data_IF_825171207062
#
_entry.id   IF_825171207062
#
_cell.length_a   1.000
_cell.length_b   1.000
_cell.length_c   1.000
_cell.angle_alpha   90.00
_cell.angle_beta   90.00
_cell.angle_gamma   90.00
#
_symmetry.space_group_name_H-M   'P 1'
#
loop_
_entity.id
_entity.type
_entity.pdbx_description
1 polymer ?
#
# COMPACT_ATOMS: atom_id res chain seq x y z
N UNK A 1 -16.22 -28.22 14.15
CA UNK A 1 -16.59 -28.07 12.41
C UNK A 1 -15.69 -28.05 11.92
N UNK A 2 -14.87 -28.14 10.63
CA UNK A 2 -13.92 -28.28 9.97
C UNK A 2 -14.70 -26.85 8.56
N UNK A 3 -13.74 -25.72 8.36
CA UNK A 3 -14.46 -25.68 7.17
C UNK A 3 -13.86 -26.33 5.85
N UNK A 4 -14.89 -26.33 4.69
CA UNK A 4 -13.89 -27.46 3.66
C UNK A 4 -14.34 -26.42 2.37
N UNK A 5 -13.57 -26.58 1.94
CA UNK A 5 -13.37 -25.91 0.35
C UNK A 5 -13.82 -26.80 -0.72
N UNK A 6 -14.83 -26.36 -1.59
CA UNK A 6 -16.13 -27.59 -2.57
C UNK A 6 -15.74 -26.54 -4.25
N UNK A 7 -15.44 -27.75 -5.14
CA UNK A 7 -15.89 -27.79 -6.14
C UNK A 7 -16.92 -28.47 -6.72
N UNK A 8 -18.17 -28.37 -7.26
CA UNK A 8 -19.24 -28.72 -7.70
C UNK A 8 -20.06 -27.87 -8.89
N UNK A 9 -20.53 -29.38 -10.00
CA UNK A 9 -21.40 -28.61 -10.80
C UNK A 9 -22.70 -28.47 -10.33
N UNK A 10 -23.12 -27.36 -10.80
CA UNK A 10 -24.97 -26.72 -11.11
C UNK A 10 -25.37 -27.60 -12.06
N UNK A 11 -26.74 -27.89 -11.73
CA UNK A 11 -27.89 -28.69 -12.20
C UNK A 11 -28.03 -28.11 -13.99
N UNK A 12 -27.07 -26.71 -14.27
CA UNK A 12 -27.28 -26.31 -15.46
C UNK A 12 -25.54 -26.87 -15.76
N UNK A 13 -24.65 -27.83 -15.54
CA UNK A 13 -23.40 -28.25 -15.87
C UNK A 13 -22.04 -27.23 -15.25
N UNK A 14 -22.72 -25.87 -15.13
CA UNK A 14 -21.69 -24.83 -14.62
C UNK A 14 -20.67 -25.24 -13.77
N UNK A 15 -19.65 -25.35 -13.46
CA UNK A 15 -18.72 -25.25 -12.23
C UNK A 15 -18.75 -24.01 -11.24
N UNK A 16 -19.11 -24.37 -9.82
CA UNK A 16 -19.38 -23.54 -8.64
C UNK A 16 -18.47 -24.05 -7.85
N UNK A 17 -17.74 -23.11 -7.45
CA UNK A 17 -16.45 -23.29 -6.16
C UNK A 17 -17.55 -22.30 -5.08
N UNK A 18 -17.06 -23.04 -3.75
CA UNK A 18 -17.10 -22.28 -2.42
C UNK A 18 -16.95 -23.12 -1.26
N UNK A 19 -17.06 -22.37 -0.08
CA UNK A 19 -16.88 -22.99 1.29
C UNK A 19 -17.75 -23.01 1.97
N UNK A 20 -18.07 -24.35 2.75
CA UNK A 20 -19.12 -25.13 3.53
C UNK A 20 -18.66 -25.48 4.98
N UNK A 21 -19.32 -25.35 5.95
CA UNK A 21 -18.38 -25.97 6.95
C UNK A 21 -19.60 -27.45 7.00
N UNK A 22 -18.65 -28.08 7.65
CA UNK A 22 -18.84 -29.56 8.20
C UNK A 22 -17.97 -30.48 9.19
N UNK A 23 -18.66 -31.47 9.77
CA UNK A 23 -17.64 -32.46 10.40
C UNK A 23 -16.30 -32.83 10.13
N UNK A 24 -17.55 -33.65 8.38
CA UNK A 24 -16.57 -34.32 7.58
C UNK A 24 -16.79 -34.44 6.23
N UNK A 25 -15.75 -34.65 5.56
CA UNK A 25 -16.07 -34.59 3.86
C UNK A 25 -17.83 -35.00 3.38
N UNK A 26 -17.40 -36.51 4.20
CA UNK A 26 -18.65 -36.86 3.64
C UNK A 26 -20.21 -36.51 4.04
N UNK A 27 -20.07 -35.74 4.98
CA UNK A 27 -21.23 -34.10 5.44
C UNK A 27 -20.80 -33.37 4.12
N UNK A 28 -20.10 -33.14 4.08
CA UNK A 28 -20.41 -31.92 2.78
C UNK A 28 -20.38 -32.24 2.01
N UNK A 29 -20.45 -33.50 1.58
CA UNK A 29 -20.69 -33.96 0.24
C UNK A 29 -22.24 -34.11 0.25
N UNK A 30 -23.19 -34.49 1.42
CA UNK A 30 -24.53 -35.15 1.88
C UNK A 30 -24.98 -33.78 1.49
N UNK A 31 -24.57 -32.49 2.07
CA UNK A 31 -25.33 -31.31 1.87
C UNK A 31 -25.41 -30.87 0.71
N UNK A 32 -24.63 -30.89 -0.29
CA UNK A 32 -23.48 -30.35 -1.67
C UNK A 32 -24.98 -30.91 -2.09
N UNK A 33 -25.03 -32.41 -1.91
CA UNK A 33 -26.29 -32.84 -3.24
C UNK A 33 -27.38 -32.53 -2.62
N UNK A 34 -27.95 -32.17 -1.20
CA UNK A 34 -29.20 -31.89 -1.13
C UNK A 34 -29.56 -30.36 -1.52
N UNK A 35 -28.28 -29.26 -1.70
CA UNK A 35 -28.32 -27.93 -2.85
C UNK A 35 -28.47 -28.57 -4.40
N UNK A 36 -28.57 -29.46 -4.41
CA UNK A 36 -28.57 -29.99 -6.02
C UNK A 36 -27.42 -29.92 -6.74
N UNK A 37 -26.20 -29.28 -6.06
CA UNK A 37 -24.76 -29.74 -6.40
C UNK A 37 -24.11 -31.04 -6.25
N UNK A 38 -23.44 -31.27 -7.32
CA UNK A 38 -22.57 -32.51 -7.88
C UNK A 38 -20.92 -32.27 -7.28
N UNK A 39 -20.86 -32.43 -5.89
CA UNK A 39 -19.60 -32.14 -5.62
C UNK A 39 -18.70 -33.13 -6.30
N UNK A 40 -17.19 -32.57 -7.11
CA UNK A 40 -16.43 -33.05 -7.84
C UNK A 40 -15.56 -33.24 -6.77
N UNK A 41 -15.10 -32.06 -6.36
CA UNK A 41 -13.87 -32.41 -5.01
C UNK A 41 -14.30 -31.07 -3.95
N UNK A 42 -13.87 -32.20 -2.49
CA UNK A 42 -14.38 -31.76 -1.20
C UNK A 42 -13.01 -31.57 -0.61
N UNK A 43 -12.45 -30.60 -0.06
CA UNK A 43 -10.84 -30.79 0.57
C UNK A 43 -11.31 -29.88 1.78
N UNK A 44 -10.41 -30.12 2.81
CA UNK A 44 -10.81 -29.16 4.39
C UNK A 44 -9.63 -28.56 3.96
N UNK A 45 -10.03 -27.29 4.25
CA UNK A 45 -9.58 -25.59 3.83
C UNK A 45 -8.44 -25.31 5.18
N UNK A 46 -7.60 -26.90 6.05
CA UNK A 46 -6.71 -26.15 6.46
C UNK A 46 -5.48 -25.76 5.50
N UNK A 47 -4.55 -25.36 5.90
CA UNK A 47 -3.31 -24.84 5.70
C UNK A 47 -2.71 -25.58 4.43
N UNK A 48 -2.41 -25.43 3.27
CA UNK A 48 -1.50 -26.44 2.41
C UNK A 48 -0.11 -25.45 2.65
N UNK A 49 0.59 -25.66 4.03
CA UNK A 49 1.98 -25.81 4.18
C UNK A 49 2.69 -26.20 2.91
N UNK A 50 2.63 -25.14 1.79
CA UNK A 50 3.64 -25.42 0.67
C UNK A 50 5.10 -26.11 0.73
N UNK A 51 5.47 -27.15 0.30
CA UNK A 51 6.69 -27.59 0.03
C UNK A 51 6.95 -26.50 -0.94
N UNK A 52 8.29 -26.56 -1.03
CA UNK A 52 8.71 -25.38 -2.63
C UNK A 52 8.71 -26.30 -3.10
N UNK A 53 7.63 -26.31 -4.87
CA UNK A 53 7.94 -27.15 -5.64
C UNK A 53 8.55 -25.69 -6.78
N UNK A 54 10.00 -26.46 -6.86
CA UNK A 54 10.58 -25.81 -8.22
C UNK A 54 10.17 -25.15 -9.43
N UNK A 55 8.99 -24.56 -9.35
CA UNK A 55 8.75 -24.23 -11.13
C UNK A 55 8.14 -22.85 -11.10
N UNK A 56 8.31 -22.29 -11.74
CA UNK A 56 7.69 -20.75 -11.93
C UNK A 56 6.57 -20.74 -12.26
N UNK A 57 5.58 -20.49 -10.94
CA UNK A 57 4.44 -20.81 -10.68
C UNK A 57 3.74 -19.49 -11.04
N UNK A 58 3.25 -19.17 -12.44
CA UNK A 58 2.54 -18.24 -12.48
C UNK A 58 1.07 -17.92 -11.73
N UNK A 59 0.66 -18.94 -11.04
CA UNK A 59 -0.91 -18.82 -10.39
C UNK A 59 -0.41 -18.13 -8.92
N UNK A 60 0.94 -18.15 -8.61
CA UNK A 60 0.80 -17.50 -7.09
C UNK A 60 1.11 -15.78 -7.11
N UNK A 61 0.91 -15.66 -8.82
CA UNK A 61 0.76 -13.92 -8.83
C UNK A 61 -0.28 -13.83 -8.87
N UNK A 62 -1.49 -14.10 -9.44
CA UNK A 62 -2.54 -14.28 -9.37
C UNK A 62 -3.49 -14.28 -8.53
N UNK A 63 -3.20 -14.76 -7.16
CA UNK A 63 -4.06 -14.63 -6.35
C UNK A 63 -4.84 -13.83 -6.03
N UNK A 64 -5.73 -13.67 -5.60
CA UNK A 64 -6.28 -12.37 -5.27
C UNK A 64 -6.23 -12.12 -3.70
N UNK A 65 -5.37 -11.14 -3.31
CA UNK A 65 -5.11 -10.76 -2.12
C UNK A 65 -6.51 -9.88 -1.22
N UNK A 66 -6.60 -10.36 -0.27
CA UNK A 66 -7.65 -9.18 0.51
C UNK A 66 -7.13 -8.13 0.49
N UNK A 67 -8.22 -6.99 0.18
CA UNK A 67 -7.67 -5.54 -0.09
C UNK A 67 -7.73 -4.75 1.64
N UNK A 68 -6.84 -3.86 1.82
CA UNK A 68 -6.93 -3.03 2.90
C UNK A 68 -9.03 -2.39 3.06
N UNK A 69 -9.15 -2.38 1.86
CA UNK A 69 -10.98 -1.67 1.66
C UNK A 69 -11.77 -3.18 2.19
N UNK A 70 -11.25 -4.33 1.93
CA UNK A 70 -11.62 -5.84 2.68
C UNK A 70 -11.71 -6.36 4.24
N UNK A 71 -10.45 -5.65 4.43
CA UNK A 71 -9.85 -5.85 6.09
C UNK A 71 -11.00 -4.53 6.72
N UNK A 72 -11.20 -3.39 6.17
CA UNK A 72 -11.86 -1.86 6.83
C UNK A 72 -13.07 -2.70 7.09
N UNK A 73 -14.00 -3.22 5.87
CA UNK A 73 -15.42 -3.14 6.14
C UNK A 73 -15.43 -4.51 7.16
N UNK A 74 -14.58 -5.76 7.18
CA UNK A 74 -14.51 -6.70 7.99
C UNK A 74 -14.64 -6.30 9.36
N UNK A 75 -13.28 -5.02 9.77
CA UNK A 75 -13.39 -4.74 10.88
C UNK A 75 -14.33 -4.07 11.40
N UNK A 76 -15.15 -2.89 10.84
CA UNK A 76 -16.43 -2.46 10.59
C UNK A 76 -17.56 -3.45 11.38
N UNK A 77 -17.48 -4.17 10.59
CA UNK A 77 -18.49 -5.06 11.04
C UNK A 77 -18.36 -5.55 12.24
N UNK A 78 -17.28 -6.59 12.22
CA UNK A 78 -17.05 -6.90 13.89
C UNK A 78 -17.23 -5.81 14.73
N UNK A 79 -16.73 -5.03 14.55
CA UNK A 79 -17.02 -3.70 16.00
C UNK A 79 -18.57 -3.25 16.23
N UNK A 80 -18.95 -3.33 15.03
CA UNK A 80 -20.36 -2.47 15.02
C UNK A 80 -21.68 -4.17 16.02
N UNK A 81 -21.34 -5.52 15.63
CA UNK A 81 -21.91 -6.54 16.32
C UNK A 81 -21.70 -6.45 17.69
N UNK A 82 -20.06 -6.59 17.44
CA UNK A 82 -19.74 -6.61 19.46
C UNK A 82 -20.12 -6.09 19.91
N UNK A 83 -20.28 -4.57 19.60
CA UNK A 83 -20.68 -3.40 20.24
C UNK A 83 -22.59 -3.59 20.34
N UNK A 84 -22.89 -4.25 19.87
CA UNK A 84 -24.55 -5.11 19.62
C UNK A 84 -24.30 -5.56 20.97
N UNK A 85 -23.54 -6.31 21.64
CA UNK A 85 -23.26 -7.68 22.76
C UNK A 85 -23.58 -8.96 21.69
N UNK A 86 -23.73 -9.14 20.94
CA UNK A 86 -23.39 -10.30 20.04
C UNK A 86 -22.10 -11.29 20.54
N UNK A 87 -22.97 -12.72 20.43
CA UNK A 87 -21.87 -13.73 20.90
C UNK A 87 -20.32 -13.58 19.70
N UNK A 88 -19.14 -13.75 20.10
CA UNK A 88 -18.20 -13.98 18.96
C UNK A 88 -18.17 -14.71 18.31
N UNK A 89 -19.06 -15.71 18.39
CA UNK A 89 -18.80 -16.71 17.27
C UNK A 89 -20.44 -16.20 16.06
N UNK A 90 -20.95 -15.93 16.40
CA UNK A 90 -22.28 -15.67 15.75
C UNK A 90 -21.80 -14.23 14.97
N UNK A 91 -20.93 -13.13 15.50
CA UNK A 91 -19.91 -11.88 14.65
C UNK A 91 -19.33 -12.65 13.91
N UNK A 92 -18.80 -13.70 13.98
CA UNK A 92 -17.58 -14.04 12.94
C UNK A 92 -18.75 -14.73 11.75
N UNK A 93 -19.59 -15.55 12.18
CA UNK A 93 -20.77 -16.03 11.10
C UNK A 93 -21.23 -14.96 10.35
N UNK A 94 -21.62 -14.45 10.97
CA UNK A 94 -22.41 -12.76 10.44
C UNK A 94 -21.54 -12.33 9.47
N UNK A 95 -20.10 -12.06 9.81
CA UNK A 95 -19.42 -11.52 8.61
C UNK A 95 -18.60 -12.28 7.64
N UNK A 96 -18.73 -13.63 8.00
CA UNK A 96 -18.47 -14.55 6.63
C UNK A 96 -19.49 -14.39 5.80
N UNK A 97 -20.70 -14.52 6.56
CA UNK A 97 -22.28 -14.72 5.56
C UNK A 97 -22.27 -13.23 4.50
N UNK A 98 -21.84 -12.08 5.12
CA UNK A 98 -22.08 -10.71 4.47
C UNK A 98 -20.97 -10.41 3.61
N UNK A 99 -19.93 -11.48 3.27
CA UNK A 99 -19.01 -11.35 2.53
C UNK A 99 -19.01 -11.61 1.40
N UNK A 100 -18.39 -10.54 0.21
CA UNK A 100 -18.95 -11.11 -1.37
C UNK A 100 -17.77 -11.83 -1.93
N UNK A 101 -16.51 -11.80 -1.32
CA UNK A 101 -15.53 -12.22 -1.64
C UNK A 101 -15.62 -13.78 -1.18
N UNK A 102 -15.60 -15.00 -1.49
CA UNK A 102 -15.26 -16.65 -1.33
C UNK A 102 -14.03 -16.35 -0.12
N UNK A 103 -12.92 -15.78 -0.08
CA UNK A 103 -11.92 -15.52 0.36
C UNK A 103 -12.19 -15.08 2.02
N UNK A 104 -12.99 -14.22 1.79
CA UNK A 104 -13.10 -13.26 2.90
C UNK A 104 -13.88 -14.79 4.34
N UNK A 105 -15.15 -15.14 3.11
CA UNK A 105 -15.70 -16.09 3.69
C UNK A 105 -14.82 -16.96 4.55
N UNK A 106 -14.03 -17.82 3.64
CA UNK A 106 -13.28 -18.66 4.06
C UNK A 106 -12.09 -18.45 5.53
N UNK A 107 -11.80 -16.94 5.34
CA UNK A 107 -11.04 -16.31 6.10
C UNK A 107 -11.47 -16.60 7.54
N UNK A 108 -13.48 -15.45 7.90
CA UNK A 108 -13.52 -15.73 8.74
C UNK A 108 -14.20 -16.59 9.39
N UNK A 109 -14.26 -17.67 8.49
CA UNK A 109 -14.81 -19.21 8.88
C UNK A 109 -13.95 -19.68 9.72
N UNK A 110 -12.43 -19.68 9.16
CA UNK A 110 -10.89 -20.39 9.54
C UNK A 110 -10.73 -19.80 11.24
N UNK A 111 -10.76 -18.28 11.36
CA UNK A 111 -11.19 -17.78 12.72
C UNK A 111 -12.13 -18.54 13.63
N UNK A 112 -13.13 -18.63 12.88
CA UNK A 112 -14.64 -18.67 13.79
C UNK A 112 -14.22 -20.12 14.49
N UNK A 113 -13.53 -20.94 13.67
CA UNK A 113 -13.65 -22.32 13.82
C UNK A 113 -12.23 -22.44 15.07
N UNK A 114 -11.40 -21.46 15.07
CA UNK A 114 -9.98 -21.27 16.17
C UNK A 114 -10.89 -21.06 17.68
N UNK A 115 -11.67 -19.68 17.07
CA UNK A 115 -12.39 -19.72 18.41
C UNK A 115 -13.42 -20.36 18.87
N UNK A 116 -14.16 -21.45 18.18
CA UNK A 116 -14.64 -22.25 18.93
C UNK A 116 -14.19 -23.64 19.86
N UNK A 117 -12.51 -23.63 19.28
CA UNK A 117 -11.67 -24.62 20.02
C UNK A 117 -11.15 -24.24 21.31
N UNK A 118 -11.48 -22.97 21.58
CA UNK A 118 -11.07 -22.18 22.64
C UNK A 118 -10.38 -21.38 22.64
N UNK A 119 -9.44 -21.24 21.61
CA UNK A 119 -8.65 -19.72 21.27
C UNK A 119 -8.81 -18.49 20.95
N UNK A 120 -8.40 -17.49 21.89
CA UNK A 120 -8.84 -16.38 21.74
C UNK A 120 -8.59 -15.94 20.24
N UNK A 121 -9.39 -14.96 20.13
CA UNK A 121 -9.58 -14.11 18.70
C UNK A 121 -8.03 -13.38 17.93
N UNK A 122 -7.66 -12.93 19.41
CA UNK A 122 -6.30 -12.28 18.62
C UNK A 122 -5.43 -13.46 18.35
N UNK A 123 -5.46 -14.62 18.92
CA UNK A 123 -4.30 -15.75 18.71
C UNK A 123 -5.47 -16.37 16.92
N UNK A 124 -6.32 -16.12 17.10
CA UNK A 124 -7.13 -16.60 15.34
C UNK A 124 -6.61 -15.91 14.42
N UNK A 125 -6.57 -14.68 14.72
CA UNK A 125 -6.25 -13.74 13.65
C UNK A 125 -5.04 -13.56 13.29
N UNK A 126 -4.11 -14.20 14.74
CA UNK A 126 -2.41 -14.17 13.91
C UNK A 126 -1.86 -15.21 13.28
N UNK A 127 -3.14 -16.08 13.03
CA UNK A 127 -2.67 -17.01 12.10
C UNK A 127 -2.52 -16.16 10.26
N UNK A 128 -3.15 -15.35 10.04
CA UNK A 128 -2.69 -14.49 9.17
C UNK A 128 -2.56 -13.25 9.14
N UNK A 129 -0.82 -13.39 9.32
CA UNK A 129 -0.21 -12.04 9.68
C UNK A 129 0.04 -11.37 8.33
N UNK A 130 -0.28 -12.00 6.66
CA UNK A 130 -0.52 -11.22 6.24
C UNK A 130 -1.50 -10.06 5.84
N UNK A 131 -2.68 -10.19 6.65
CA UNK A 131 -3.80 -9.28 6.62
C UNK A 131 -4.31 -8.78 8.09
N UNK A 132 -3.89 -9.79 8.78
CA UNK A 132 -3.90 -8.64 10.40
C UNK A 132 -2.53 -8.41 10.93
N UNK A 133 -1.77 -7.29 11.04
CA UNK A 133 -0.86 -7.18 11.17
C UNK A 133 -0.77 -7.28 13.09
N UNK A 134 0.42 -6.95 13.71
CA UNK A 134 0.93 -7.02 14.63
C UNK A 134 0.58 -6.41 15.86
N UNK A 135 0.21 -4.81 15.11
CA UNK A 135 -0.61 -4.09 16.07
C UNK A 135 -2.29 -4.43 16.01
N UNK A 136 -2.34 -4.67 15.00
CA UNK A 136 -4.39 -5.53 15.19
C UNK A 136 -4.11 -6.57 15.91
N UNK A 137 -3.61 -7.33 16.20
CA UNK A 137 -3.63 -8.92 16.82
C UNK A 137 -3.33 -7.80 18.43
N UNK A 138 -2.25 -7.04 18.57
CA UNK A 138 -1.73 -6.95 20.13
C UNK A 138 -3.14 -5.89 20.40
N UNK A 139 -3.97 -5.17 19.92
CA UNK A 139 -4.85 -4.15 19.95
C UNK A 139 -6.46 -5.43 20.55
N UNK A 140 -6.52 -6.35 19.47
CA UNK A 140 -7.79 -6.82 20.02
C UNK A 140 -6.82 -8.07 21.17
N UNK A 141 -5.68 -8.24 21.66
CA UNK A 141 -5.19 -9.44 22.73
C UNK A 141 -5.80 -8.48 24.07
N UNK A 142 -5.16 -7.14 23.80
CA UNK A 142 -5.53 -6.33 25.44
C UNK A 142 -7.17 -6.01 25.23
N UNK A 143 -7.85 -5.47 24.25
CA UNK A 143 -9.90 -5.71 24.28
C UNK A 143 -10.20 -6.86 25.13
N UNK A 144 -9.28 -8.27 24.98
CA UNK A 144 -10.09 -9.66 24.78
C UNK A 144 -9.76 -9.83 26.72
N UNK A 145 -8.65 -9.38 26.87
CA UNK A 145 -7.82 -9.47 28.35
C UNK A 145 -8.85 -8.33 29.58
N UNK A 146 -8.81 -7.38 28.84
CA UNK A 146 -9.59 -6.50 29.57
C UNK A 146 -11.16 -6.12 29.67
N UNK A 147 -11.92 -7.28 28.98
CA UNK A 147 -12.92 -7.13 29.05
C UNK A 147 -13.96 -6.21 27.68
N UNK A 148 -12.94 -5.03 27.29
CA UNK A 148 -13.85 -4.18 26.10
C UNK A 148 -13.58 -4.70 24.69
N UNK A 149 -13.09 -5.44 24.68
CA UNK A 149 -13.15 -6.11 22.67
C UNK A 149 -13.96 -5.39 21.82
N UNK A 150 -15.24 -4.42 22.38
CA UNK A 150 -16.04 -3.90 21.08
C UNK A 150 -15.78 -2.27 20.91
N UNK A 151 -14.82 -1.86 22.34
CA UNK A 151 -14.27 -0.28 21.89
C UNK A 151 -12.75 -0.16 21.11
N UNK A 152 -12.33 -1.24 21.26
CA UNK A 152 -11.24 -2.04 20.77
C UNK A 152 -11.27 -2.36 18.98
N UNK A 153 -12.74 -2.88 18.96
CA UNK A 153 -12.71 -3.15 17.26
C UNK A 153 -13.43 -1.75 16.52
N UNK A 154 -14.07 -0.58 17.59
CA UNK A 154 -14.02 0.18 16.79
C UNK A 154 -13.11 1.11 16.54
N UNK A 155 -11.73 1.53 17.63
CA UNK A 155 -10.87 1.95 17.57
C UNK A 155 -10.24 1.37 15.96
N UNK A 156 -9.89 0.22 16.01
CA UNK A 156 -9.65 -0.30 14.83
C UNK A 156 -10.04 0.02 13.57
N UNK A 157 -11.38 0.18 13.36
CA UNK A 157 -12.44 0.01 12.64
C UNK A 157 -12.25 1.66 12.31
N UNK A 158 -12.07 2.66 12.81
CA UNK A 158 -11.64 3.77 12.64
C UNK A 158 -10.20 4.20 12.20
N UNK A 159 -9.31 3.51 12.58
CA UNK A 159 -8.30 3.31 12.27
C UNK A 159 -8.00 2.71 10.80
N UNK A 160 -8.65 1.59 10.38
CA UNK A 160 -8.88 1.14 9.06
C UNK A 160 -9.16 1.68 8.12
N UNK A 161 -10.29 2.38 8.48
CA UNK A 161 -11.19 3.58 7.51
C UNK A 161 -10.31 4.52 7.18
N UNK A 162 -9.38 5.65 8.28
CA UNK A 162 -8.82 6.49 7.98
C UNK A 162 -7.28 6.08 6.97
N UNK A 163 -7.18 4.83 7.51
CA UNK A 163 -5.67 4.37 6.60
C UNK A 163 -6.32 4.25 5.02
N UNK A 164 -7.58 3.71 5.14
CA UNK A 164 -8.05 3.31 3.53
C UNK A 164 -8.46 4.70 2.97
N UNK A 165 -8.72 6.18 3.77
CA UNK A 165 -9.20 6.64 2.82
C UNK A 165 -7.69 7.85 2.61
N UNK A 166 -6.94 7.68 3.27
CA UNK A 166 -5.67 8.03 3.14
C UNK A 166 -5.42 7.65 1.99
N UNK A 167 -5.28 6.19 1.95
CA UNK A 167 -4.82 5.69 0.78
C UNK A 167 -5.52 5.59 -0.74
N UNK A 168 -6.75 5.66 -0.57
CA UNK A 168 -7.68 6.47 -1.90
C UNK A 168 -7.22 7.85 -1.81
N UNK A 169 -6.85 8.54 -1.12
CA UNK A 169 -6.93 10.05 -1.51
C UNK A 169 -5.39 10.34 -2.13
N UNK A 170 -4.46 9.13 -1.74
CA UNK A 170 -3.48 9.37 -2.72
C UNK A 170 -3.61 8.82 -4.31
N UNK A 171 -4.27 7.60 -3.89
CA UNK A 171 -4.33 6.87 -5.38
C UNK A 171 -5.16 8.06 -6.58
N UNK A 172 -6.02 8.71 -5.43
CA UNK A 172 -6.87 9.79 -6.33
C UNK A 172 -6.10 11.05 -6.72
N UNK A 173 -4.84 11.59 -6.03
CA UNK A 173 -4.03 12.75 -6.64
C UNK A 173 -3.19 11.88 -7.80
N UNK A 174 -3.01 10.42 -7.59
CA UNK A 174 -2.08 10.49 -8.75
C UNK A 174 -2.69 10.07 -10.35
N UNK A 175 -4.13 10.16 -10.12
CA UNK A 175 -4.98 9.98 -11.78
C UNK A 175 -4.74 10.94 -12.30
N UNK A 176 -4.17 12.35 -11.95
CA UNK A 176 -4.05 13.31 -12.84
C UNK A 176 -2.96 13.36 -13.47
N UNK A 177 -1.58 13.36 -12.88
CA UNK A 177 -0.32 13.23 -13.06
C UNK A 177 -0.31 12.26 -14.25
N UNK A 178 -1.05 11.09 -14.19
CA UNK A 178 -0.83 9.75 -14.80
C UNK A 178 -1.49 9.95 -16.22
N UNK A 179 -2.79 10.89 -16.46
CA UNK A 179 -3.27 11.30 -17.17
C UNK A 179 -2.90 12.15 -18.22
N UNK A 180 -2.03 13.00 -17.87
CA UNK A 180 -0.98 14.36 -18.11
C UNK A 180 -0.17 13.50 -18.86
N UNK A 181 0.89 12.38 -18.26
CA UNK A 181 1.93 12.07 -18.75
C UNK A 181 1.46 11.23 -20.08
N UNK A 182 0.71 10.43 -19.94
CA UNK A 182 -0.04 9.48 -20.78
C UNK A 182 -0.39 10.66 -21.98
N UNK A 183 -1.48 11.53 -21.97
CA UNK A 183 -1.10 11.96 -22.90
C UNK A 183 -0.64 13.37 -23.61
N UNK A 184 0.71 13.60 -22.69
CA UNK A 184 2.23 13.86 -23.06
C UNK A 184 2.83 13.12 -23.90
N UNK A 185 2.98 11.81 -23.72
CA UNK A 185 3.63 10.83 -24.47
C UNK A 185 2.69 10.31 -25.52
N UNK A 186 1.54 10.38 -25.69
CA UNK A 186 1.12 10.76 -27.05
C UNK A 186 1.03 11.29 -27.69
N UNK A 187 1.01 12.68 -27.06
CA UNK A 187 0.93 13.89 -28.21
C UNK A 187 3.02 13.90 -28.53
N UNK A 188 3.86 13.91 -28.38
CA UNK A 188 5.15 13.89 -28.30
C UNK A 188 5.37 12.56 -29.47
N UNK A 189 4.82 11.14 -29.45
CA UNK A 189 4.86 9.98 -29.73
C UNK A 189 3.90 10.63 -31.03
N UNK A 190 2.88 11.05 -31.17
CA UNK A 190 2.03 11.32 -32.24
C UNK A 190 3.22 12.55 -33.39
N UNK A 191 4.23 13.33 -32.86
CA UNK A 191 4.48 14.46 -33.37
C UNK A 191 5.68 13.38 -34.05
N UNK A 192 6.75 12.65 -33.64
CA UNK A 192 7.73 12.05 -33.32
C UNK A 192 7.51 10.75 -34.85
N UNK A 193 6.49 10.35 -34.86
CA UNK A 193 6.32 9.29 -35.86
C UNK A 193 5.53 9.66 -37.14
N UNK A 194 4.59 10.96 -36.88
CA UNK A 194 4.19 11.38 -38.42
C UNK A 194 4.80 12.52 -38.44
N UNK A 195 5.19 13.76 -37.89
CA UNK A 195 5.58 15.22 -38.21
C UNK A 195 7.03 14.97 -38.31
N UNK A 196 8.13 14.43 -37.67
CA UNK A 196 9.19 14.42 -37.62
C UNK A 196 10.07 13.50 -39.20
N UNK A 197 9.64 12.36 -39.33
CA UNK A 197 9.94 11.65 -40.94
C UNK A 197 9.42 12.95 -42.04
N UNK A 198 8.31 13.56 -42.03
CA UNK A 198 7.86 14.17 -43.22
C UNK A 198 8.75 15.11 -43.59
N UNK A 199 9.51 15.92 -42.39
CA UNK A 199 10.29 17.00 -42.38
C UNK A 199 11.63 16.15 -42.73
N UNK A 200 11.63 15.42 -42.43
CA UNK A 200 13.16 14.71 -42.93
C UNK A 200 13.19 14.68 -44.52
N UNK A 201 12.10 13.97 -44.93
CA UNK A 201 12.08 13.59 -46.71
C UNK A 201 12.20 14.88 -46.95
N UNK A 202 11.74 16.05 -46.78
CA UNK A 202 11.83 16.97 -47.69
C UNK A 202 13.79 17.96 -47.22
N UNK A 203 14.57 17.44 -46.15
CA UNK A 203 15.85 17.75 -46.05
C UNK A 203 16.62 16.68 -47.30
N UNK A 204 16.20 15.86 -47.39
CA UNK A 204 17.19 14.79 -47.98
C UNK A 204 17.23 15.20 -49.46
N UNK A 205 16.16 15.65 -50.11
CA UNK A 205 16.21 16.16 -50.99
C UNK A 205 17.40 17.76 -51.03
N UNK A 206 17.77 18.06 -50.34
CA UNK A 206 18.36 19.54 -50.72
C UNK A 206 20.14 19.28 -50.00
N UNK A 207 20.39 17.45 -49.72
CA UNK A 207 21.53 17.65 -50.03
C UNK A 207 22.88 18.08 -48.53
N UNK A 208 21.84 18.69 -47.65
CA UNK A 208 22.71 19.55 -46.39
C UNK A 208 22.52 18.93 -45.32
N UNK A 209 23.61 19.71 -44.78
CA UNK A 209 23.73 18.57 -43.41
C UNK A 209 22.93 19.62 -42.33
N UNK A 210 21.90 18.52 -41.54
CA UNK A 210 21.32 19.28 -40.63
C UNK A 210 21.75 19.07 -39.31
N UNK A 211 21.19 20.61 -38.71
CA UNK A 211 21.66 21.39 -37.15
C UNK A 211 21.93 19.75 -36.04
N UNK A 212 22.06 19.88 -35.64
CA UNK A 212 22.78 19.10 -34.54
C UNK A 212 21.42 18.54 -33.54
N UNK A 213 20.79 19.64 -33.54
CA UNK A 213 19.17 19.85 -32.76
C UNK A 213 18.41 19.16 -33.22
N UNK A 214 18.32 19.28 -34.52
CA UNK A 214 17.61 18.23 -35.50
C UNK A 214 17.51 16.81 -35.55
N UNK A 215 19.46 16.17 -35.63
CA UNK A 215 20.08 15.35 -35.93
C UNK A 215 19.21 14.15 -34.37
N UNK A 216 19.63 14.87 -33.20
CA UNK A 216 19.21 14.31 -32.06
C UNK A 216 17.75 14.39 -32.38
N UNK A 217 16.91 14.65 -32.33
CA UNK A 217 15.35 14.74 -32.29
C UNK A 217 15.00 13.76 -33.67
N UNK A 218 15.53 13.70 -34.82
CA UNK A 218 15.80 12.25 -35.53
C UNK A 218 15.90 11.26 -34.42
N UNK A 219 17.23 11.05 -34.10
CA UNK A 219 17.69 10.17 -33.51
C UNK A 219 17.08 9.04 -32.49
N UNK A 220 15.97 10.44 -31.85
CA UNK A 220 15.11 9.64 -30.71
C UNK A 220 13.85 9.21 -31.12
N UNK A 221 13.10 10.18 -32.29
CA UNK A 221 11.98 9.65 -33.70
C UNK A 221 12.50 8.13 -33.78
N UNK A 222 13.72 7.79 -34.49
CA UNK A 222 13.57 6.52 -35.09
C UNK A 222 13.75 5.52 -34.13
N UNK A 223 14.13 6.03 -33.02
CA UNK A 223 14.48 4.90 -31.56
C UNK A 223 12.83 4.59 -30.69
N UNK A 224 12.05 5.69 -31.20
CA UNK A 224 10.74 5.32 -30.63
C UNK A 224 9.76 4.94 -31.68
N UNK A 225 10.18 5.21 -32.82
CA UNK A 225 9.51 4.11 -34.47
C UNK A 225 9.89 2.76 -34.56
N UNK A 226 11.28 2.26 -34.35
CA UNK A 226 11.50 1.30 -34.44
C UNK A 226 11.83 0.43 -33.34
N UNK A 227 12.10 0.78 -31.96
CA UNK A 227 12.79 0.10 -31.03
C UNK A 227 12.11 0.43 -29.82
N UNK A 228 10.70 0.97 -29.68
CA UNK A 228 9.44 1.21 -29.26
C UNK A 228 9.70 0.21 -27.93
N UNK A 229 9.78 -0.79 -28.12
CA UNK A 229 9.71 -2.05 -27.37
C UNK A 229 10.79 -2.43 -26.60
N UNK A 230 12.19 -1.74 -27.31
CA UNK A 230 13.07 -1.86 -26.17
C UNK A 230 13.30 -0.57 -24.76
N UNK A 231 12.71 0.15 -24.71
CA UNK A 231 11.84 1.03 -24.06
C UNK A 231 10.94 0.21 -22.66
N UNK A 232 9.92 -0.63 -23.31
CA UNK A 232 9.56 -1.51 -22.21
C UNK A 232 10.22 -2.47 -21.30
N UNK A 233 10.97 -3.55 -22.30
CA UNK A 233 12.16 -4.14 -21.71
C UNK A 233 13.15 -3.37 -20.81
N UNK A 234 13.71 -2.46 -21.45
CA UNK A 234 14.35 -1.57 -20.06
C UNK A 234 13.97 -0.91 -18.97
N UNK A 235 12.61 -0.72 -19.04
CA UNK A 235 11.36 -0.07 -17.48
C UNK A 235 11.65 -1.31 -16.99
N UNK A 236 11.19 -2.35 -17.44
CA UNK A 236 11.32 -3.83 -17.28
C UNK A 236 12.10 -3.90 -16.24
N UNK A 237 13.48 -4.39 -16.94
CA UNK A 237 14.89 -4.31 -16.64
C UNK A 237 15.58 -3.60 -15.38
N UNK A 238 14.71 -2.69 -15.40
CA UNK A 238 15.44 -1.36 -14.14
C UNK A 238 14.53 -1.28 -13.38
N UNK A 239 13.26 -1.65 -13.17
CA UNK A 239 12.52 -2.16 -12.25
C UNK A 239 12.93 -3.64 -11.63
N UNK A 240 13.09 -4.53 -12.42
CA UNK A 240 13.59 -5.97 -11.76
C UNK A 240 14.89 -5.32 -11.02
N UNK A 241 15.44 -4.86 -11.91
CA UNK A 241 17.02 -4.37 -11.19
C UNK A 241 17.19 -3.93 -9.44
N UNK A 242 16.21 -2.69 -10.21
CA UNK A 242 16.17 -1.95 -8.39
C UNK A 242 15.46 -2.95 -7.85
N UNK A 243 14.40 -3.68 -7.76
CA UNK A 243 14.11 -4.71 -6.66
C UNK A 243 14.71 -5.92 -6.49
N UNK A 244 15.77 -5.85 -7.25
CA UNK A 244 17.03 -6.65 -6.64
C UNK A 244 18.12 -6.10 -6.14
N UNK A 245 18.43 -4.89 -6.22
CA UNK A 245 19.77 -4.00 -5.55
C UNK A 245 18.68 -3.82 -4.00
N UNK A 246 17.63 -3.33 -3.91
CA UNK A 246 16.92 -3.03 -2.48
C UNK A 246 16.74 -4.64 -1.85
N UNK A 247 16.91 -5.51 -2.36
CA UNK A 247 17.06 -6.70 -1.43
C UNK A 247 18.51 -6.91 -0.56
N UNK A 248 19.52 -6.21 -0.54
CA UNK A 248 20.38 -6.07 -0.18
C UNK A 248 20.25 -5.28 1.17
N UNK A 249 20.43 -6.02 2.61
CA UNK A 249 19.68 -4.89 3.55
C UNK A 249 20.44 -3.56 3.75
N UNK A 250 21.60 -3.46 3.59
CA UNK A 250 22.84 -2.20 3.38
C UNK A 250 22.31 -1.19 2.64
N UNK A 251 22.03 -1.66 0.70
CA UNK A 251 21.79 -0.62 0.17
C UNK A 251 20.17 -0.32 0.39
N UNK A 252 19.37 -0.91 1.03
CA UNK A 252 18.07 -0.85 1.39
C UNK A 252 18.09 0.22 2.23
N UNK A 253 18.92 0.09 3.37
CA UNK A 253 19.27 1.43 4.60
C UNK A 253 19.85 2.56 3.73
N UNK A 254 20.92 2.54 2.68
CA UNK A 254 21.19 3.75 2.38
C UNK A 254 20.55 4.14 1.18
N UNK A 255 19.41 3.63 0.16
CA UNK A 255 18.36 4.34 -0.12
C UNK A 255 17.78 4.99 0.76
N UNK A 256 16.88 4.15 2.33
CA UNK A 256 16.01 4.90 3.19
C UNK A 256 16.78 6.45 3.42
N UNK A 257 18.21 6.48 3.66
CA UNK A 257 18.76 7.48 4.24
C UNK A 257 19.03 8.13 3.28
N UNK A 258 19.27 8.31 1.55
CA UNK A 258 18.96 8.95 0.38
C UNK A 258 18.02 9.66 0.35
N UNK A 259 16.89 8.85 0.45
CA UNK A 259 15.35 9.25 0.26
C UNK A 259 15.07 10.67 1.55
N UNK A 260 15.44 10.38 2.20
CA UNK A 260 15.25 11.18 3.64
C UNK A 260 16.31 12.91 3.34
N UNK A 261 17.45 12.74 2.34
CA UNK A 261 17.89 13.92 1.83
C UNK A 261 17.29 14.91 1.17
N UNK A 262 16.38 14.03 -0.19
CA UNK A 262 15.80 14.85 -0.70
C UNK A 262 14.21 15.83 -0.72
N UNK A 263 14.96 17.03 -1.23
CA UNK A 263 14.02 18.12 -0.44
C UNK A 263 12.47 18.03 -1.23
N UNK A 264 11.33 18.14 -0.97
CA UNK A 264 10.07 17.95 -1.14
C UNK A 264 9.68 16.06 -0.79
N UNK A 265 10.35 15.37 -0.93
CA UNK A 265 10.17 14.12 -0.94
C UNK A 265 10.07 13.63 0.83
N UNK A 266 11.51 14.03 0.82
CA UNK A 266 11.85 13.70 3.06
C UNK A 266 10.37 14.61 3.85
N UNK A 267 10.02 15.36 3.76
CA UNK A 267 8.96 16.08 4.71
C UNK A 267 7.95 14.94 4.34
N UNK A 268 7.45 14.70 2.91
CA UNK A 268 6.18 13.60 2.65
C UNK A 268 6.38 11.98 3.62
N UNK A 269 7.99 11.67 3.27
CA UNK A 269 8.08 10.26 3.91
C UNK A 269 8.45 10.43 5.64
N UNK A 270 8.71 11.53 5.97
CA UNK A 270 8.48 11.82 7.65
C UNK A 270 7.36 12.03 7.90
N UNK A 271 6.50 12.94 7.26
CA UNK A 271 5.00 13.23 7.86
C UNK A 271 4.07 11.69 7.84
N UNK A 272 4.34 10.77 6.87
CA UNK A 272 3.47 9.53 6.75
C UNK A 272 3.82 8.62 7.62
N UNK A 273 5.41 8.69 7.91
CA UNK A 273 5.54 7.68 8.82
C UNK A 273 5.43 8.35 10.51
N UNK A 274 5.63 9.62 10.52
CA UNK A 274 5.40 10.08 12.07
C UNK A 274 3.57 10.45 12.28
N UNK A 275 3.00 9.93 10.97
CA UNK A 275 1.47 9.73 11.33
C UNK A 275 1.01 8.77 11.70
N UNK A 276 1.88 7.76 10.98
CA UNK A 276 1.23 5.99 11.36
C UNK A 276 1.97 5.63 12.72
N UNK A 277 3.28 6.31 13.12
CA UNK A 277 4.06 6.07 14.44
C UNK A 277 2.90 6.38 15.57
N UNK A 278 2.71 8.08 15.41
CA UNK A 278 1.35 8.37 16.47
C UNK A 278 0.27 7.89 16.69
N UNK A 279 -0.19 7.99 15.40
CA UNK A 279 -1.88 6.93 15.76
C UNK A 279 -1.93 5.77 15.98
N UNK A 280 -0.65 4.95 15.78
CA UNK A 280 -0.64 3.79 16.08
C UNK A 280 -0.23 3.46 17.55
N UNK A 281 0.69 4.32 18.54
CA UNK A 281 0.99 4.42 19.91
C UNK A 281 -0.62 4.47 20.26
N UNK A 282 -1.09 6.02 19.82
CA UNK A 282 -2.11 6.74 20.45
C UNK A 282 -2.68 5.63 21.28
N UNK A 283 -3.63 5.04 19.43
CA UNK A 283 -4.05 3.82 20.20
C UNK A 283 -4.54 2.46 20.90
N UNK A 284 -3.01 2.60 20.73
CA UNK A 284 -2.25 1.35 21.96
C UNK A 284 -2.39 1.63 23.05
N UNK A 285 -2.28 3.18 23.58
CA UNK A 285 -1.72 3.31 24.90
C UNK A 285 -3.73 3.84 25.41
N UNK A 286 -4.36 4.18 24.44
CA UNK A 286 -5.83 4.53 24.91
C UNK A 286 -6.35 2.88 25.26
N UNK A 287 -6.05 2.10 24.49
CA UNK A 287 -6.52 0.40 24.71
C UNK A 287 -5.95 0.15 25.88
N UNK A 288 -5.26 0.60 26.86
CA UNK A 288 -4.43 0.29 27.70
C UNK A 288 -3.33 -1.00 27.51
N UNK A 289 -2.44 -0.88 26.40
CA UNK A 289 -1.62 -1.09 25.90
C UNK A 289 -0.14 -0.50 26.73
N UNK A 290 0.82 -1.09 27.50
CA UNK A 290 1.81 -0.56 28.28
C UNK A 290 2.61 -0.09 26.73
N UNK A 291 2.62 1.46 27.68
CA UNK A 291 3.85 2.06 26.68
C UNK A 291 4.18 2.18 26.05
N UNK A 292 5.79 1.03 26.45
CA UNK A 292 6.88 -0.07 26.08
C UNK A 292 6.55 -0.49 25.04
N UNK A 293 5.26 -1.90 25.38
CA UNK A 293 4.69 -2.65 23.77
C UNK A 293 4.32 -1.71 22.92
N UNK A 294 3.46 -0.88 23.20
CA UNK A 294 2.83 0.34 22.00
C UNK A 294 4.06 0.55 21.17
N UNK A 295 5.66 1.29 21.76
CA UNK A 295 6.26 1.89 21.27
C UNK A 295 7.09 0.74 20.43
N UNK A 296 7.17 -0.25 20.80
CA UNK A 296 8.02 -1.56 20.14
C UNK A 296 7.04 -1.40 18.84
N UNK A 297 5.69 -1.96 19.08
CA UNK A 297 4.44 -1.85 17.90
C UNK A 297 4.41 -1.11 17.00
N UNK A 298 4.60 0.28 17.26
CA UNK A 298 4.71 1.42 16.88
C UNK A 298 5.66 1.54 15.92
N UNK A 299 7.09 1.12 16.63
CA UNK A 299 7.94 1.52 15.40
C UNK A 299 8.04 0.52 14.16
N UNK A 300 7.36 -0.92 14.49
CA UNK A 300 7.57 -1.67 13.12
C UNK A 300 6.38 -1.50 12.35
N UNK A 301 5.65 -0.51 12.71
CA UNK A 301 4.40 -0.09 11.19
C UNK A 301 5.26 1.00 10.69
N UNK A 302 6.31 1.45 10.61
CA UNK A 302 7.41 2.52 9.89
C UNK A 302 7.58 1.98 9.05
N UNK A 303 8.22 2.70 7.84
CA UNK A 303 8.57 2.01 6.16
C UNK A 303 9.66 2.53 6.02
N UNK A 304 10.06 3.72 6.40
CA UNK A 304 12.01 3.76 6.88
C UNK A 304 12.89 3.58 7.58
N UNK A 305 13.14 2.87 7.09
CA UNK A 305 14.52 2.10 8.25
C UNK A 305 14.97 2.60 9.43
N UNK A 306 15.41 3.91 8.86
CA UNK A 306 16.26 5.11 10.02
C UNK A 306 14.84 5.61 10.53
N UNK A 307 13.80 5.79 10.54
CA UNK A 307 12.59 6.19 11.59
C UNK A 307 13.01 4.52 12.59
N UNK A 308 12.32 3.62 11.84
CA UNK A 308 12.41 2.19 12.74
C UNK A 308 13.19 1.91 13.30
N UNK A 309 14.85 2.70 13.04
CA UNK A 309 15.98 1.78 14.08
C UNK A 309 15.80 3.16 15.31
N UNK A 310 15.54 4.58 14.72
CA UNK A 310 15.24 5.41 15.83
C UNK A 310 14.21 5.10 16.96
N UNK A 311 13.30 4.90 16.13
CA UNK A 311 12.31 4.33 17.05
C UNK A 311 12.46 2.93 18.17
N UNK A 312 13.07 2.13 17.87
CA UNK A 312 13.76 0.86 18.60
C UNK A 312 14.30 2.01 19.68
N UNK A 313 15.61 2.74 19.21
CA UNK A 313 16.37 3.57 20.32
C UNK A 313 15.48 4.41 21.30
N UNK A 314 14.09 4.83 20.91
CA UNK A 314 13.43 5.27 21.94
C UNK A 314 13.15 4.47 22.87
N UNK A 315 12.49 3.67 22.35
CA UNK A 315 11.96 1.75 23.40
C UNK A 315 13.30 1.87 24.17
N UNK A 316 14.22 1.34 23.53
CA UNK A 316 15.28 1.21 24.74
C UNK A 316 15.60 2.30 25.72
N UNK A 317 15.68 3.59 25.24
CA UNK A 317 15.61 4.41 26.14
C UNK A 317 14.71 4.74 27.28
N UNK A 318 13.43 4.34 26.95
CA UNK A 318 12.23 4.79 27.78
C UNK A 318 12.05 3.30 28.87
N UNK A 319 13.03 2.24 28.30
CA UNK A 319 12.79 0.64 29.07
C UNK A 319 13.53 0.96 30.27
N UNK A 320 14.88 2.03 29.92
CA UNK A 320 15.78 2.07 31.08
C UNK A 320 15.68 3.27 31.97
N UNK A 321 14.15 3.78 31.86
CA UNK A 321 13.58 4.50 32.37
C UNK A 321 13.91 6.39 32.15
N UNK A 322 14.36 6.30 30.87
CA UNK A 322 14.55 7.92 30.41
C UNK A 322 12.98 8.19 29.81
N UNK A 323 12.81 9.67 30.30
CA UNK A 323 11.66 9.74 29.25
C UNK A 323 11.29 10.00 28.18
N UNK A 324 9.73 9.92 27.29
CA UNK A 324 9.55 9.34 26.22
C UNK A 324 10.07 11.18 24.94
N UNK A 325 9.65 11.68 25.91
CA UNK A 325 10.17 13.45 24.86
C UNK A 325 11.70 13.60 24.97
N UNK A 326 12.06 13.02 25.35
CA UNK A 326 13.56 13.55 25.99
C UNK A 326 14.44 12.13 24.59
N UNK A 327 13.90 10.92 24.61
CA UNK A 327 13.85 10.24 24.09
C UNK A 327 14.08 10.34 22.29
N UNK A 328 12.63 11.11 21.86
CA UNK A 328 12.08 11.33 20.82
C UNK A 328 12.86 12.64 20.24
N UNK A 329 13.62 13.66 21.73
CA UNK A 329 14.06 14.53 20.41
C UNK A 329 15.52 14.45 19.94
N UNK A 330 16.09 13.02 20.73
CA UNK A 330 17.35 12.79 20.89
C UNK A 330 17.31 11.86 19.44
N UNK A 331 16.44 11.53 19.35
CA UNK A 331 16.63 10.37 18.05
C UNK A 331 16.31 11.22 16.61
N UNK A 332 16.37 12.90 17.11
CA UNK A 332 16.23 13.67 15.42
C UNK A 332 15.31 13.08 14.20
N UNK A 333 14.66 12.17 14.35
CA UNK A 333 13.63 12.39 13.42
C UNK A 333 12.21 12.51 13.65
N UNK A 334 12.00 12.57 14.56
CA UNK A 334 10.61 13.27 15.18
C UNK A 334 10.28 14.50 15.02
N UNK A 335 9.28 14.79 14.33
CA UNK A 335 8.81 16.54 14.06
C UNK A 335 8.63 16.99 15.26
N UNK A 336 9.17 18.16 15.75
CA UNK A 336 9.63 19.27 16.92
C UNK A 336 7.91 19.16 17.81
N UNK A 337 6.74 19.25 17.00
CA UNK A 337 5.31 19.26 17.90
C UNK A 337 5.12 18.34 18.24
N UNK A 338 5.30 17.49 17.80
CA UNK A 338 4.95 15.90 18.17
C UNK A 338 5.99 15.94 19.58
N UNK A 339 6.94 16.00 19.93
CA UNK A 339 8.45 16.21 20.88
C UNK A 339 7.61 16.92 22.14
N UNK A 340 6.97 18.56 21.68
CA UNK A 340 6.49 19.17 22.50
C UNK A 340 5.37 18.75 23.41
N UNK A 341 4.14 17.92 22.27
CA UNK A 341 3.06 17.49 22.96
C UNK A 341 3.13 15.89 23.87
N UNK A 342 4.41 15.41 23.62
CA UNK A 342 4.50 14.38 24.08
C UNK A 342 5.07 15.04 25.57
N UNK A 343 5.93 15.67 25.66
CA UNK A 343 6.80 16.74 26.67
C UNK A 343 5.58 16.93 27.59
N UNK A 344 4.61 17.59 27.45
CA UNK A 344 3.35 18.27 27.80
C UNK A 344 2.57 17.11 28.70
N UNK A 345 2.43 16.39 27.81
CA UNK A 345 1.57 14.89 28.47
C UNK A 345 1.91 14.35 29.45
N UNK A 346 3.59 13.83 29.23
CA UNK A 346 4.54 13.27 30.27
C UNK A 346 4.26 14.25 31.33
N UNK A 347 4.29 15.82 31.57
CA UNK A 347 4.90 16.84 33.03
C UNK A 347 2.97 16.83 33.47
N UNK A 348 2.16 16.64 32.31
CA UNK A 348 0.57 16.82 33.28
C UNK A 348 0.04 15.43 33.34
N UNK A 349 0.47 14.27 33.16
CA UNK A 349 0.47 12.96 33.65
C UNK A 349 -0.83 12.49 32.42
N UNK A 350 -1.16 13.19 31.38
CA UNK A 350 -2.19 13.07 30.36
C UNK A 350 -1.27 12.50 28.97
N UNK A 351 -0.56 11.88 29.08
CA UNK A 351 -0.06 11.37 28.21
C UNK A 351 -0.73 10.90 26.80
N UNK A 352 -1.67 10.32 27.23
CA UNK A 352 -2.63 9.36 26.61
C UNK A 352 -3.12 10.25 25.32
N UNK A 353 -4.14 11.70 26.23
CA UNK A 353 -4.77 12.73 25.69
C UNK A 353 -3.67 13.42 24.22
N UNK A 354 -2.47 13.71 24.80
CA UNK A 354 -1.50 14.30 23.96
C UNK A 354 -0.81 13.59 22.89
N UNK A 355 -0.74 12.07 22.94
CA UNK A 355 -0.35 11.70 21.99
C UNK A 355 -1.79 11.05 21.02
N UNK A 356 -3.15 11.15 21.31
CA UNK A 356 -4.30 11.23 20.40
C UNK A 356 -4.27 13.06 19.92
N UNK A 357 -3.93 14.29 20.49
CA UNK A 357 -4.20 14.90 19.52
C UNK A 357 -2.39 15.14 18.85
N UNK A 358 -1.19 14.47 19.37
CA UNK A 358 -0.44 14.29 18.56
C UNK A 358 -0.37 13.73 16.56
N UNK A 359 -1.50 12.14 17.28
CA UNK A 359 -1.64 11.72 15.75
C UNK A 359 -2.91 12.36 14.95
N UNK A 360 -3.35 13.65 15.17
CA UNK A 360 -4.36 14.04 14.92
C UNK A 360 -3.57 14.73 14.09
N UNK A 361 -2.71 15.97 14.36
CA UNK A 361 -1.73 16.79 14.17
C UNK A 361 -0.85 16.13 13.34
N UNK A 362 -0.25 15.20 12.86
CA UNK A 362 0.55 14.57 12.49
C UNK A 362 -0.33 13.79 10.99
N UNK A 363 -1.73 13.51 11.18
CA UNK A 363 -2.39 13.00 10.52
C UNK A 363 -2.67 14.51 9.27
N UNK A 364 -3.02 15.83 9.66
CA UNK A 364 -2.84 17.15 9.04
C UNK A 364 -1.80 17.15 8.41
N UNK A 365 -0.89 17.15 8.99
CA UNK A 365 0.63 17.53 8.38
C UNK A 365 0.77 16.53 6.99
N UNK A 366 0.43 15.68 7.36
CA UNK A 366 0.83 14.41 5.85
C UNK A 366 -0.30 14.65 4.91
N UNK A 367 -1.21 15.35 5.02
CA UNK A 367 -2.42 16.03 4.62
C UNK A 367 -1.80 17.24 3.95
N UNK A 368 -1.54 17.62 4.52
CA UNK A 368 -0.55 19.05 4.01
C UNK A 368 0.38 19.03 2.68
N UNK A 369 1.20 18.08 3.42
CA UNK A 369 2.80 17.76 2.44
C UNK A 369 1.92 16.61 1.39
N UNK A 370 0.89 16.12 1.16
CA UNK A 370 0.42 15.55 0.02
C UNK A 370 -0.03 16.65 -0.83
N UNK A 371 -0.97 17.79 -0.31
CA UNK A 371 -1.21 18.54 -1.21
C UNK A 371 -0.06 19.58 -1.39
N UNK A 372 0.61 19.88 -1.09
CA UNK A 372 2.00 20.43 -1.11
C UNK A 372 2.70 19.63 -2.46
N UNK A 373 3.08 18.44 -2.22
CA UNK A 373 3.75 17.57 -3.34
C UNK A 373 3.13 17.65 -4.84
N UNK A 374 1.51 17.59 -4.59
CA UNK A 374 0.60 17.52 -5.84
C UNK A 374 0.79 19.22 -6.76
N UNK A 375 0.71 20.40 -5.75
CA UNK A 375 0.36 21.48 -6.07
C UNK A 375 1.94 21.98 -6.72
N UNK A 376 2.81 21.14 -7.02
CA UNK A 376 4.78 21.56 -7.30
C UNK A 376 4.63 20.47 -8.42
N UNK A 377 4.30 19.61 -8.45
CA UNK A 377 3.93 18.23 -9.62
C UNK A 377 3.15 19.16 -10.92
N UNK A 378 2.05 19.64 -10.71
CA UNK A 378 1.60 20.09 -11.85
C UNK A 378 2.12 21.06 -13.10
N UNK A 379 2.53 22.22 -12.04
CA UNK A 379 3.60 23.34 -12.99
C UNK A 379 4.41 22.39 -13.42
N UNK A 380 5.71 21.55 -12.56
CA UNK A 380 6.73 20.76 -13.51
C UNK A 380 6.27 19.83 -14.45
N UNK A 381 5.17 19.30 -14.27
CA UNK A 381 5.07 18.70 -15.70
C UNK A 381 4.79 19.90 -16.77
N UNK A 382 3.78 20.82 -16.35
CA UNK A 382 3.96 21.60 -17.66
C UNK A 382 4.84 22.04 -18.54
N UNK A 383 6.05 22.65 -17.48
CA UNK A 383 7.14 23.17 -18.01
C UNK A 383 8.20 21.94 -18.67
N UNK A 384 7.86 21.14 -18.16
CA UNK A 384 8.75 19.49 -18.65
C UNK A 384 7.89 19.43 -20.27
N UNK A 385 6.40 19.37 -20.22
CA UNK A 385 6.05 19.62 -21.38
C UNK A 385 6.25 20.38 -22.62
N UNK A 386 6.03 21.96 -22.01
CA UNK A 386 6.39 23.59 -22.79
C UNK A 386 8.16 23.02 -23.45
N UNK A 387 8.62 22.80 -22.60
CA UNK A 387 10.32 22.50 -22.71
C UNK A 387 10.61 21.28 -23.81
N UNK A 388 9.67 20.26 -24.10
CA UNK A 388 9.75 19.22 -25.49
C UNK A 388 9.53 19.41 -26.63
N UNK A 389 8.15 20.15 -26.00
CA UNK A 389 7.33 20.69 -27.13
C UNK A 389 8.30 21.79 -28.02
N UNK A 390 8.62 22.78 -27.11
CA UNK A 390 9.82 24.05 -27.92
C UNK A 390 10.89 23.57 -28.52
N UNK A 391 11.60 22.16 -27.89
CA UNK A 391 12.65 21.89 -28.45
C UNK A 391 12.35 20.53 -29.72
N UNK A 392 11.32 20.42 -29.60
CA UNK A 392 10.70 19.69 -31.32
C UNK A 392 10.66 21.38 -32.43
N UNK A 393 9.71 22.24 -31.89
CA UNK A 393 9.81 23.17 -32.83
C UNK A 393 10.30 24.02 -33.04
N UNK A 394 11.77 23.98 -32.35
CA UNK A 394 12.42 24.85 -32.87
C UNK A 394 13.57 23.57 -33.77
N UNK A 395 13.35 22.47 -33.16
CA UNK A 395 14.54 21.19 -34.72
C UNK A 395 13.69 21.48 -35.61
N UNK A 396 12.55 21.71 -36.13
CA UNK A 396 11.86 22.50 -37.35
C UNK A 396 11.96 23.30 -37.89
N UNK A 397 12.27 24.61 -37.22
CA UNK A 397 12.19 25.56 -37.58
C UNK A 397 13.53 26.31 -38.26
N UNK A 398 14.55 25.63 -37.14
CA UNK A 398 15.81 25.74 -37.16
C UNK A 398 16.56 25.58 -38.71
N UNK A 399 16.06 24.73 -38.98
CA UNK A 399 16.55 24.17 -40.60
C UNK A 399 16.28 25.13 -41.64
N UNK A 400 14.53 25.00 -41.85
CA UNK A 400 13.87 26.29 -42.76
C UNK A 400 14.45 27.84 -42.46
N UNK A 401 15.25 27.78 -41.35
CA UNK A 401 15.63 29.10 -41.68
C UNK A 401 17.14 29.27 -42.32
N UNK A 402 17.66 28.47 -42.00
CA UNK A 402 19.09 28.63 -42.87
C UNK A 402 18.51 27.96 -43.83
N UNK A 403 17.73 26.92 -44.83
CA UNK A 403 17.42 27.59 -45.70
C UNK A 403 17.30 28.34 -46.50
N UNK A 404 16.07 29.18 -45.85
CA UNK A 404 15.65 31.23 -46.08
C UNK A 404 16.75 32.07 -46.47
N UNK A 405 17.79 31.69 -45.36
CA UNK A 405 19.06 32.72 -45.72
C UNK A 405 20.11 32.22 -46.69
N UNK A 406 19.79 31.08 -47.55
CA UNK A 406 20.91 30.34 -48.31
C UNK A 406 20.54 30.93 -49.75
N UNK A 407 18.80 31.06 -49.64
CA UNK A 407 18.16 31.68 -51.05
C UNK A 407 18.13 32.61 -51.52
N UNK A 408 18.45 33.66 -49.98
CA UNK A 408 18.57 35.31 -50.01
C UNK A 408 20.26 36.14 -50.34
#
# INVERSE_FOLDING_TARGET
>A
MSAFSYKAFDSKGKMVKGVIEGDSERQVRSRLRLQQLKPVAVTEAAEKTAKPRTGFNLEGLFKPRISQADLCLITRQMATLVQSSMPLDEVLTATAQQARKPRIKSLMLQVRARVLEGHSLAYALGDFPQIFNEMYCSMVKAGETAGFLGTVLEQLADYTENSQHTAQKLKGAMIYPIILTLLSVAVIGVLMIFVVPDLVSMFNHTQQELPALTKMVIATSEFFSEKWWTLIVGLIAVIVGWQQLLKSPERRKAWHRMVLKLPFISGFVVAMDTARFASTLSILTSSGVPLLDGLRIAGEVLTNLRLREASKQVAVSVQEGGSLHRALDQAEVFPPMMVHMVASGEASGELENMLTRSAVTQQRELNMSLDNLMGVFEPMMILVMAAVVCTIVFSILMPIIEMNNLVA
#
